data_IF_342116630683
#
_entry.id   IF_342116630683
#
_cell.length_a   1.000
_cell.length_b   1.000
_cell.length_c   1.000
_cell.angle_alpha   90.00
_cell.angle_beta   90.00
_cell.angle_gamma   90.00
#
_symmetry.space_group_name_H-M   'P 1'
#
loop_
_entity.id
_entity.type
_entity.pdbx_description
1 polymer ?
#
# COMPACT_ATOMS: atom_id res chain seq x y z
N UNK A 1 51.85 62.25 -22.93
CA UNK A 1 50.80 60.79 -22.93
C UNK A 1 49.76 60.88 -23.84
N UNK A 2 50.11 59.95 -24.33
CA UNK A 2 48.90 59.73 -25.18
C UNK A 2 48.33 58.45 -24.80
N UNK A 3 46.69 58.91 -24.11
CA UNK A 3 46.06 58.14 -23.84
C UNK A 3 45.44 56.80 -24.31
N UNK A 4 45.68 55.96 -24.30
CA UNK A 4 44.80 54.84 -25.38
C UNK A 4 43.49 54.98 -25.49
N UNK A 5 43.27 54.85 -26.59
CA UNK A 5 41.69 54.58 -27.52
C UNK A 5 41.14 53.72 -26.80
N UNK A 6 40.56 53.78 -25.57
CA UNK A 6 39.41 52.44 -25.40
C UNK A 6 38.88 51.91 -26.41
N UNK A 7 39.05 51.00 -27.40
CA UNK A 7 38.93 50.11 -28.48
C UNK A 7 37.64 49.38 -27.88
N UNK A 8 36.66 50.14 -27.85
CA UNK A 8 35.20 49.40 -27.74
C UNK A 8 35.00 48.35 -28.66
N UNK A 9 34.81 47.49 -27.65
CA UNK A 9 34.23 45.47 -28.13
C UNK A 9 33.27 46.00 -29.03
N UNK A 10 32.92 46.00 -29.99
CA UNK A 10 32.12 46.01 -30.95
C UNK A 10 30.70 45.00 -30.53
N UNK A 11 30.58 44.12 -29.65
CA UNK A 11 30.20 43.22 -29.14
C UNK A 11 29.73 43.51 -28.25
N UNK A 12 30.26 44.79 -27.12
CA UNK A 12 29.86 44.75 -25.83
C UNK A 12 28.85 45.69 -25.80
N UNK A 13 27.67 45.09 -25.17
CA UNK A 13 26.34 45.78 -24.76
C UNK A 13 26.55 46.79 -24.46
N UNK A 14 25.48 47.82 -24.63
CA UNK A 14 25.64 49.14 -23.97
C UNK A 14 24.98 49.50 -22.36
N UNK A 15 24.38 48.09 -21.82
CA UNK A 15 23.57 48.31 -20.80
C UNK A 15 24.79 47.18 -19.83
N UNK A 16 24.32 47.58 -18.50
CA UNK A 16 25.39 46.75 -17.30
C UNK A 16 24.62 46.28 -16.29
N UNK A 17 24.66 44.78 -15.91
CA UNK A 17 23.65 44.34 -14.87
C UNK A 17 24.65 43.91 -13.52
N UNK A 18 24.52 44.62 -12.47
CA UNK A 18 25.48 44.13 -11.12
C UNK A 18 26.89 44.29 -11.36
N UNK A 19 27.14 45.53 -12.61
CA UNK A 19 28.53 45.64 -12.43
C UNK A 19 29.27 44.73 -13.34
N UNK A 20 28.37 43.87 -14.48
CA UNK A 20 29.45 42.93 -14.88
C UNK A 20 28.10 43.04 -16.94
N UNK A 21 29.37 43.59 -17.61
CA UNK A 21 28.88 43.80 -19.47
C UNK A 21 28.84 42.63 -19.99
N UNK A 22 27.50 42.59 -20.86
CA UNK A 22 27.28 41.54 -21.39
C UNK A 22 27.75 41.47 -23.36
N UNK A 23 28.17 40.18 -23.25
CA UNK A 23 28.60 40.39 -24.87
C UNK A 23 27.57 40.14 -26.07
N UNK A 24 27.15 40.38 -26.86
CA UNK A 24 26.15 39.95 -28.00
C UNK A 24 26.93 38.85 -28.55
N UNK A 25 26.84 37.92 -28.12
CA UNK A 25 27.63 36.40 -29.19
C UNK A 25 26.04 35.67 -29.71
N UNK A 26 26.37 35.31 -30.91
CA UNK A 26 25.52 34.76 -31.95
C UNK A 26 25.39 33.46 -30.60
N UNK A 27 24.23 32.98 -30.76
CA UNK A 27 23.60 31.55 -30.06
C UNK A 27 24.22 30.62 -30.71
N UNK A 28 24.53 29.60 -30.11
CA UNK A 28 25.20 28.02 -30.43
C UNK A 28 24.00 27.37 -32.05
N UNK A 29 24.51 27.03 -33.07
CA UNK A 29 23.25 26.76 -34.43
C UNK A 29 22.73 25.44 -34.09
N UNK A 30 23.60 24.73 -32.83
CA UNK A 30 22.77 23.37 -32.27
C UNK A 30 21.58 23.71 -31.61
N UNK A 31 21.49 24.91 -30.67
CA UNK A 31 21.07 25.44 -30.04
C UNK A 31 19.84 26.28 -30.01
N UNK A 32 19.94 26.59 -31.19
CA UNK A 32 19.03 27.65 -32.45
C UNK A 32 18.11 26.44 -32.84
N UNK A 33 18.57 25.27 -33.34
CA UNK A 33 17.90 23.98 -34.13
C UNK A 33 16.88 23.39 -33.15
N UNK A 34 17.84 23.57 -31.72
CA UNK A 34 16.60 22.15 -31.09
C UNK A 34 15.90 23.24 -30.12
N UNK A 35 15.88 24.27 -30.16
CA UNK A 35 15.25 25.36 -30.19
C UNK A 35 13.86 25.34 -30.78
N UNK A 36 13.98 25.11 -32.06
CA UNK A 36 12.94 25.16 -33.10
C UNK A 36 12.08 24.03 -33.08
N UNK A 37 12.88 22.49 -32.94
CA UNK A 37 12.21 21.36 -32.69
C UNK A 37 11.87 21.23 -31.50
N UNK A 38 12.25 21.75 -30.54
CA UNK A 38 10.85 21.37 -29.23
C UNK A 38 9.60 22.54 -29.11
N UNK A 39 9.72 23.64 -30.41
CA UNK A 39 8.55 24.45 -30.65
C UNK A 39 7.81 23.68 -31.94
N UNK A 40 8.43 23.06 -32.51
CA UNK A 40 7.65 21.95 -33.54
C UNK A 40 6.88 21.04 -32.58
N UNK A 41 7.88 20.59 -31.78
CA UNK A 41 7.29 19.31 -31.00
C UNK A 41 6.10 19.69 -29.80
N UNK A 42 6.22 20.66 -29.37
CA UNK A 42 5.20 21.12 -28.37
C UNK A 42 4.02 21.70 -29.38
N UNK A 43 4.05 22.07 -30.59
CA UNK A 43 2.65 22.19 -31.38
C UNK A 43 2.22 21.12 -31.68
N UNK A 44 3.03 20.20 -32.01
CA UNK A 44 2.48 18.91 -32.27
C UNK A 44 1.78 17.83 -31.21
N UNK A 45 2.87 18.06 -30.45
CA UNK A 45 1.40 17.77 -28.59
C UNK A 45 0.70 18.42 -28.55
N UNK A 46 0.48 19.70 -28.23
CA UNK A 46 -1.04 20.38 -28.42
C UNK A 46 -1.82 20.04 -29.14
N UNK A 47 -1.26 20.01 -30.66
CA UNK A 47 -2.32 19.17 -31.37
C UNK A 47 -3.34 18.13 -31.66
N UNK A 48 -1.92 17.22 -31.03
CA UNK A 48 -2.47 15.76 -30.74
C UNK A 48 -3.10 15.65 -29.26
N UNK A 49 -3.08 16.10 -27.93
CA UNK A 49 -3.49 15.93 -26.70
C UNK A 49 -4.80 16.98 -26.75
N UNK A 50 -4.31 17.98 -27.13
CA UNK A 50 -5.53 19.01 -27.01
C UNK A 50 -6.76 19.30 -28.29
N UNK A 51 -6.31 19.44 -29.01
CA UNK A 51 -7.12 19.67 -30.21
C UNK A 51 -7.66 18.80 -30.40
N UNK A 52 -7.06 17.54 -31.48
CA UNK A 52 -7.77 16.30 -31.54
C UNK A 52 -8.15 15.63 -30.52
N UNK A 53 -7.57 15.59 -29.23
CA UNK A 53 -8.34 14.23 -27.98
C UNK A 53 -7.94 13.28 -28.45
N UNK A 54 -6.68 12.76 -29.39
CA UNK A 54 -6.10 11.25 -29.70
C UNK A 54 -5.60 10.57 -28.50
N UNK A 55 -5.01 11.93 -28.20
CA UNK A 55 -4.27 10.90 -26.23
C UNK A 55 -4.87 11.06 -25.36
N UNK A 56 -4.47 10.23 -24.26
CA UNK A 56 -5.00 10.37 -23.36
C UNK A 56 -4.20 11.48 -22.25
N UNK A 57 -4.81 12.31 -21.75
CA UNK A 57 -4.04 13.24 -20.83
C UNK A 57 -3.86 12.30 -19.21
N UNK A 58 -2.78 12.59 -18.59
CA UNK A 58 -2.33 11.97 -17.06
C UNK A 58 -3.24 11.22 -16.53
N UNK A 59 -4.01 12.44 -16.55
CA UNK A 59 -5.65 11.85 -15.80
C UNK A 59 -6.26 11.13 -16.01
N UNK A 60 -6.65 11.12 -17.02
CA UNK A 60 -7.83 9.84 -18.08
C UNK A 60 -6.30 8.51 -18.13
N UNK A 61 -5.50 8.52 -18.21
CA UNK A 61 -4.28 7.53 -18.20
C UNK A 61 -4.51 6.48 -16.94
N UNK A 62 -3.90 7.70 -15.96
CA UNK A 62 -4.13 7.51 -14.84
C UNK A 62 -5.90 6.47 -14.14
N UNK A 63 -6.47 7.14 -14.27
CA UNK A 63 -8.18 7.01 -14.16
C UNK A 63 -8.33 5.34 -14.74
N UNK A 64 -7.98 5.10 -16.24
CA UNK A 64 -7.56 3.97 -16.77
C UNK A 64 -6.72 2.76 -16.01
N UNK A 65 -5.96 2.98 -16.02
CA UNK A 65 -4.87 2.12 -14.92
C UNK A 65 -5.90 1.77 -13.51
N UNK A 66 -5.74 2.91 -13.09
CA UNK A 66 -6.80 2.73 -11.49
C UNK A 66 -7.94 1.46 -11.32
N UNK A 67 -8.47 1.78 -12.61
CA UNK A 67 -9.73 1.07 -13.07
C UNK A 67 -9.17 -0.11 -13.31
N UNK A 68 -8.37 -0.65 -14.11
CA UNK A 68 -7.52 -1.49 -14.71
C UNK A 68 -7.60 -2.82 -13.33
N UNK A 69 -5.80 -2.03 -12.62
CA UNK A 69 -6.09 -2.38 -11.83
C UNK A 69 -6.90 -2.78 -10.38
N UNK A 70 -7.89 -1.84 -9.90
CA UNK A 70 -8.93 -2.16 -8.88
C UNK A 70 -9.95 -3.47 -9.45
N UNK A 71 -10.01 -3.59 -10.93
CA UNK A 71 -11.06 -5.06 -11.26
C UNK A 71 -9.87 -5.92 -11.23
N UNK A 72 -8.50 -6.07 -11.08
CA UNK A 72 -7.51 -7.26 -11.24
C UNK A 72 -7.84 -7.45 -9.72
N UNK A 73 -7.36 -6.29 -8.87
CA UNK A 73 -7.83 -6.62 -7.26
C UNK A 73 -9.08 -7.12 -6.67
N UNK A 74 -9.75 -7.02 -7.18
CA UNK A 74 -11.36 -6.99 -7.17
C UNK A 74 -11.98 -8.84 -7.29
N UNK A 75 -11.12 -8.84 -8.85
CA UNK A 75 -10.95 -10.55 -9.15
C UNK A 75 -10.82 -11.53 -8.26
N UNK A 76 -9.26 -11.22 -7.87
CA UNK A 76 -8.56 -11.83 -6.99
C UNK A 76 -9.02 -12.27 -5.49
N UNK A 77 -10.02 -10.65 -4.76
CA UNK A 77 -10.53 -10.62 -3.23
C UNK A 77 -11.77 -11.21 -3.72
N UNK A 78 -12.16 -11.99 -4.76
CA UNK A 78 -13.62 -12.49 -4.81
C UNK A 78 -13.15 -13.86 -4.64
N UNK A 79 -11.82 -14.17 -5.82
CA UNK A 79 -11.53 -15.53 -5.52
C UNK A 79 -11.25 -16.27 -4.31
N UNK A 80 -10.49 -15.33 -3.49
CA UNK A 80 -10.24 -15.53 -2.08
C UNK A 80 -10.96 -16.05 -1.06
N UNK A 81 -11.98 -15.02 -1.28
CA UNK A 81 -13.88 -14.90 -0.54
C UNK A 81 -14.40 -16.13 -0.91
N UNK A 82 -14.48 -16.90 -2.00
CA UNK A 82 -15.00 -18.52 -2.59
C UNK A 82 -14.51 -19.20 -1.95
N UNK A 83 -12.76 -19.33 -1.96
CA UNK A 83 -11.88 -20.10 -1.46
C UNK A 83 -11.69 -20.40 -0.13
N UNK A 84 -12.12 -19.25 0.93
CA UNK A 84 -12.35 -19.14 2.45
C UNK A 84 -13.23 -20.34 3.11
N UNK A 85 -14.13 -20.63 2.40
CA UNK A 85 -14.84 -22.14 2.87
C UNK A 85 -14.39 -23.31 2.96
N UNK A 86 -12.59 -23.61 2.26
CA UNK A 86 -11.53 -24.94 2.19
C UNK A 86 -10.58 -24.46 2.92
N UNK A 87 -10.06 -23.17 2.96
CA UNK A 87 -8.87 -23.23 3.28
C UNK A 87 -8.39 -23.95 4.79
N UNK A 88 -6.83 -24.41 4.86
CA UNK A 88 -6.48 -24.89 6.03
C UNK A 88 -5.35 -24.35 6.68
N UNK A 89 -5.03 -24.59 7.60
CA UNK A 89 -4.09 -23.61 8.36
C UNK A 89 -2.64 -24.74 7.65
N UNK A 90 -1.89 -23.41 7.28
CA UNK A 90 0.01 -23.69 7.05
C UNK A 90 0.79 -24.34 8.23
N UNK A 91 1.01 -25.66 7.74
CA UNK A 91 2.32 -25.66 8.87
C UNK A 91 3.56 -25.52 8.54
N UNK A 92 3.88 -24.40 7.51
CA UNK A 92 5.53 -24.29 7.56
C UNK A 92 5.51 -23.03 7.78
N UNK A 93 6.52 -23.46 8.67
CA UNK A 93 7.65 -22.37 9.51
C UNK A 93 7.45 -21.22 9.36
N UNK A 94 7.71 -20.81 7.65
CA UNK A 94 8.04 -19.21 6.89
C UNK A 94 6.29 -18.68 7.27
N UNK A 95 5.91 -19.51 7.17
CA UNK A 95 4.25 -18.77 6.95
C UNK A 95 3.57 -18.46 8.47
N UNK A 96 4.27 -19.41 9.50
CA UNK A 96 3.34 -19.21 11.13
C UNK A 96 4.64 -18.34 11.35
N UNK A 97 5.71 -18.35 11.44
CA UNK A 97 6.58 -17.03 11.68
C UNK A 97 6.28 -15.67 10.54
N UNK A 98 5.85 -15.48 9.91
CA UNK A 98 5.43 -13.94 9.31
C UNK A 98 3.88 -14.30 9.87
N UNK A 99 3.07 -14.96 10.10
CA UNK A 99 1.83 -14.76 11.16
C UNK A 99 2.52 -14.28 12.54
N UNK A 100 3.19 -14.97 13.31
CA UNK A 100 3.46 -14.55 14.52
C UNK A 100 3.79 -12.68 14.37
N UNK A 101 4.65 -12.28 13.43
CA UNK A 101 5.41 -10.99 13.09
C UNK A 101 4.16 -10.36 13.23
N UNK A 102 3.22 -10.05 11.90
CA UNK A 102 1.67 -9.65 12.49
C UNK A 102 1.50 -9.39 13.46
N UNK A 103 0.82 -10.93 13.56
CA UNK A 103 0.09 -10.87 15.11
C UNK A 103 0.37 -9.60 16.37
N UNK A 104 1.99 -9.62 16.30
CA UNK A 104 2.66 -9.56 17.23
C UNK A 104 2.57 -7.85 17.15
N UNK A 105 2.26 -7.04 15.60
CA UNK A 105 2.93 -6.08 15.42
C UNK A 105 1.33 -5.41 15.63
N UNK A 106 0.07 -6.39 15.04
CA UNK A 106 -1.65 -5.48 14.82
C UNK A 106 -2.62 -6.38 15.72
N UNK A 107 -2.35 -7.11 16.50
CA UNK A 107 -3.05 -8.36 17.18
C UNK A 107 -3.15 -8.26 18.46
N UNK A 108 -2.16 -8.35 19.21
CA UNK A 108 -0.88 -7.91 20.02
C UNK A 108 -1.35 -6.63 21.17
N UNK A 109 -1.96 -5.62 20.10
CA UNK A 109 -2.51 -4.33 21.48
C UNK A 109 -4.04 -4.56 21.94
N UNK A 110 -4.45 -5.75 21.22
CA UNK A 110 -6.03 -5.73 21.69
C UNK A 110 -5.68 -7.45 22.34
N UNK A 111 -5.33 -8.30 21.72
CA UNK A 111 -5.25 -9.56 22.55
C UNK A 111 -4.12 -9.89 23.23
N UNK A 112 -2.94 -9.29 23.30
CA UNK A 112 -1.89 -9.53 24.05
C UNK A 112 -0.98 -10.47 23.11
N UNK A 113 0.59 -10.33 23.81
CA UNK A 113 1.52 -10.67 22.60
C UNK A 113 1.45 -12.17 22.81
N UNK A 114 0.95 -13.15 24.00
CA UNK A 114 0.73 -14.54 24.48
C UNK A 114 -0.67 -14.82 24.28
N UNK A 115 -1.57 -13.87 23.25
CA UNK A 115 -2.72 -14.77 22.64
C UNK A 115 -3.75 -14.53 23.73
N UNK A 116 -3.54 -14.27 25.23
CA UNK A 116 -4.29 -14.34 26.49
C UNK A 116 -5.59 -13.52 26.79
N UNK A 117 -5.69 -12.32 25.67
CA UNK A 117 -6.66 -11.73 26.01
C UNK A 117 -6.59 -10.35 26.61
N UNK A 118 -7.02 -9.32 26.45
CA UNK A 118 -7.50 -7.85 27.13
C UNK A 118 -8.48 -7.03 26.38
N UNK A 119 -8.05 -6.60 25.54
CA UNK A 119 -9.53 -5.78 25.18
C UNK A 119 -10.25 -6.78 24.36
N UNK A 120 -9.56 -7.49 23.46
CA UNK A 120 -10.04 -8.99 22.50
C UNK A 120 -10.36 -9.86 23.20
N UNK A 121 -10.71 -10.76 22.95
CA UNK A 121 -10.92 -11.80 23.64
C UNK A 121 -9.39 -12.95 23.62
N UNK A 122 -9.69 -13.94 24.20
CA UNK A 122 -8.68 -14.81 24.63
C UNK A 122 -8.56 -15.74 23.13
N UNK A 123 -7.32 -16.00 22.72
CA UNK A 123 -7.33 -17.06 21.38
C UNK A 123 -6.60 -18.67 21.69
N UNK A 124 -6.82 -18.62 22.89
CA UNK A 124 -5.93 -19.88 23.62
C UNK A 124 -6.62 -20.74 23.88
N UNK A 125 -7.84 -20.54 24.61
CA UNK A 125 -8.65 -21.52 24.96
C UNK A 125 -9.73 -21.97 23.85
N UNK A 126 -10.56 -22.19 24.36
CA UNK A 126 -11.39 -23.47 23.51
C UNK A 126 -13.22 -22.52 23.21
N UNK A 127 -13.42 -21.71 23.66
CA UNK A 127 -14.26 -20.73 23.54
C UNK A 127 -13.91 -19.97 22.80
N UNK A 128 -14.58 -20.18 21.35
CA UNK A 128 -15.14 -19.66 20.24
C UNK A 128 -16.59 -18.88 19.81
N UNK A 129 -16.24 -17.45 19.68
CA UNK A 129 -17.29 -16.65 19.98
C UNK A 129 -18.25 -16.59 18.12
N UNK A 130 -16.98 -16.84 17.14
CA UNK A 130 -17.42 -16.90 15.92
C UNK A 130 -17.57 -18.16 15.32
N UNK A 131 -17.38 -18.71 16.31
CA UNK A 131 -17.19 -20.72 15.67
C UNK A 131 -15.44 -21.36 15.94
N UNK A 132 -15.29 -22.51 15.83
CA UNK A 132 -13.93 -22.60 16.12
C UNK A 132 -13.11 -23.31 15.00
N UNK A 133 -14.13 -23.32 13.52
CA UNK A 133 -13.26 -23.65 12.44
C UNK A 133 -11.68 -22.66 12.30
N UNK A 134 -11.12 -22.78 11.31
CA UNK A 134 -9.63 -21.99 11.11
C UNK A 134 -10.73 -21.00 10.03
N UNK A 135 -11.35 -22.04 9.05
CA UNK A 135 -12.18 -20.95 8.35
C UNK A 135 -12.79 -19.35 8.80
N UNK A 136 -13.71 -19.88 10.62
CA UNK A 136 -13.85 -19.13 10.97
C UNK A 136 -12.98 -17.77 11.91
N UNK A 137 -11.90 -17.94 11.84
CA UNK A 137 -10.60 -16.97 12.26
C UNK A 137 -10.40 -16.71 11.26
N UNK A 138 -10.58 -17.06 10.05
CA UNK A 138 -9.71 -16.46 8.69
C UNK A 138 -11.42 -15.60 8.19
N UNK A 139 -12.46 -15.82 8.17
CA UNK A 139 -13.64 -14.68 7.90
C UNK A 139 -13.42 -13.43 9.15
N UNK A 140 -13.36 -13.79 10.46
CA UNK A 140 -13.54 -12.69 11.43
C UNK A 140 -12.04 -11.89 11.36
N UNK A 141 -11.07 -11.99 10.69
CA UNK A 141 -9.88 -11.69 10.75
C UNK A 141 -10.01 -10.59 9.34
N UNK A 142 -10.72 -11.42 8.66
CA UNK A 142 -10.97 -10.50 6.73
C UNK A 142 -11.64 -9.46 7.03
N UNK A 143 -12.93 -9.93 7.47
CA UNK A 143 -14.24 -9.01 7.56
C UNK A 143 -14.56 -7.81 8.99
N UNK A 144 -13.34 -8.14 9.85
CA UNK A 144 -13.84 -7.53 11.42
C UNK A 144 -14.91 -8.13 12.28
N UNK A 145 -15.04 -7.41 13.43
CA UNK A 145 -16.31 -7.27 14.16
C UNK A 145 -16.42 -5.66 14.49
N UNK A 146 -16.61 -5.01 13.42
CA UNK A 146 -16.79 -3.74 13.93
C UNK A 146 -17.16 -3.28 15.05
N UNK A 147 -18.22 -3.70 15.24
CA UNK A 147 -19.75 -3.40 16.59
C UNK A 147 -18.96 -3.79 17.53
N UNK A 148 -17.62 -4.48 17.66
CA UNK A 148 -16.91 -4.83 18.91
C UNK A 148 -15.52 -4.23 19.16
N UNK A 149 -15.52 -3.46 18.03
CA UNK A 149 -14.04 -2.65 17.90
C UNK A 149 -13.26 -3.31 16.83
N UNK A 150 -12.90 -4.58 16.87
CA UNK A 150 -11.48 -5.37 15.76
C UNK A 150 -12.23 -4.84 14.21
N UNK A 151 -11.20 -4.03 13.74
CA UNK A 151 -10.65 -3.57 12.51
C UNK A 151 -11.26 -4.95 10.67
N UNK A 152 -11.63 -4.60 10.07
CA UNK A 152 -11.74 -5.92 9.03
C UNK A 152 -10.23 -5.71 8.14
N UNK A 153 -9.76 -6.32 8.19
CA UNK A 153 -8.23 -6.38 7.91
C UNK A 153 -7.73 -6.08 6.16
N UNK A 154 -8.93 -6.76 5.61
CA UNK A 154 -8.73 -6.83 4.36
C UNK A 154 -9.27 -5.24 3.97
N UNK A 155 -9.56 -4.35 4.46
CA UNK A 155 -9.82 -2.77 4.39
C UNK A 155 -8.25 -1.87 4.87
N UNK A 156 -7.68 -2.75 5.53
CA UNK A 156 -6.05 -2.41 6.16
C UNK A 156 -4.91 -2.40 5.20
N UNK A 157 -5.41 -2.97 4.51
CA UNK A 157 -4.10 -3.28 3.15
C UNK A 157 -3.44 -4.53 3.14
N UNK A 158 -4.32 -5.46 4.05
CA UNK A 158 -3.60 -7.16 4.47
C UNK A 158 -4.00 -7.87 3.16
N UNK A 159 -3.39 -8.44 2.93
CA UNK A 159 -3.20 -9.50 1.46
C UNK A 159 -3.91 -11.09 2.15
N UNK A 160 -4.62 -11.32 0.79
CA UNK A 160 -5.05 -12.91 1.53
C UNK A 160 -3.98 -13.59 2.12
N UNK A 161 -2.73 -13.84 1.85
CA UNK A 161 -1.66 -14.29 2.58
C UNK A 161 -1.47 -14.04 3.68
N UNK A 162 -1.17 -12.77 3.91
CA UNK A 162 -1.16 -12.76 5.46
C UNK A 162 -2.47 -12.82 6.46
N UNK A 163 -3.84 -12.77 6.03
CA UNK A 163 -4.91 -13.32 6.25
C UNK A 163 -4.88 -15.01 7.17
N UNK A 164 -3.80 -15.49 6.13
CA UNK A 164 -4.26 -17.06 6.41
C UNK A 164 -3.07 -17.42 7.55
N UNK A 165 -1.69 -16.56 7.10
CA UNK A 165 -0.70 -16.44 7.87
C UNK A 165 -0.99 -16.54 9.28
N UNK A 166 -1.45 -14.89 9.30
CA UNK A 166 -1.66 -14.66 10.99
C UNK A 166 -3.03 -16.07 11.84
N UNK A 167 -3.66 -16.12 10.53
CA UNK A 167 -4.93 -17.29 11.24
C UNK A 167 -3.99 -18.64 11.42
N UNK A 168 -2.97 -19.22 11.01
CA UNK A 168 -2.19 -20.49 10.87
C UNK A 168 -1.80 -20.36 12.36
N UNK A 169 -1.24 -18.80 12.69
CA UNK A 169 -0.17 -18.73 13.86
C UNK A 169 -1.21 -18.78 14.89
N UNK A 170 -2.63 -17.99 14.92
CA UNK A 170 -3.53 -17.75 15.87
C UNK A 170 -3.83 -19.56 16.25
N UNK A 171 -3.85 -20.25 15.38
CA UNK A 171 -4.27 -21.80 15.42
C UNK A 171 -2.94 -22.88 16.31
N UNK A 172 -1.61 -22.33 16.40
CA UNK A 172 -0.53 -22.47 17.71
C UNK A 172 -0.96 -22.23 18.70
N UNK A 173 -1.52 -20.59 19.06
CA UNK A 173 -1.70 -20.84 19.91
C UNK A 173 -2.81 -21.26 20.71
N UNK A 174 -3.35 -22.14 20.83
CA UNK A 174 -4.64 -22.63 21.04
C UNK A 174 -4.16 -24.10 22.11
N UNK A 175 -4.67 -23.68 23.15
CA UNK A 175 -3.80 -24.89 23.86
C UNK A 175 -2.83 -24.27 24.78
N UNK A 176 -2.48 -23.57 24.45
CA UNK A 176 -1.43 -22.48 25.38
C UNK A 176 -2.19 -21.82 26.96
N UNK A 177 -1.26 -22.02 27.35
CA UNK A 177 -2.02 -21.45 29.55
C UNK A 177 -1.40 -19.71 29.53
N UNK A 178 -1.75 -18.65 29.28
CA UNK A 178 -0.85 -18.07 29.29
C UNK A 178 -1.12 -17.33 30.87
N UNK A 179 -0.59 -16.43 31.42
CA UNK A 179 -0.76 -16.23 33.14
C UNK A 179 -2.09 -15.01 32.67
N UNK A 180 -3.29 -15.42 33.50
CA UNK A 180 -4.06 -14.49 33.65
C UNK A 180 -5.01 -14.35 32.10
N UNK A 181 -5.47 -15.40 31.84
CA UNK A 181 -6.23 -15.50 30.40
C UNK A 181 -7.46 -14.96 30.96
N UNK A 182 -8.13 -13.70 29.91
CA UNK A 182 -9.20 -13.14 30.33
C UNK A 182 -10.38 -14.62 29.69
N UNK A 183 -11.10 -14.26 31.18
CA UNK A 183 -12.05 -15.03 31.07
C UNK A 183 -13.42 -14.83 30.25
N UNK A 184 -13.97 -16.10 29.58
CA UNK A 184 -14.93 -15.26 29.22
C UNK A 184 -16.59 -16.37 29.73
N UNK A 185 -16.64 -16.79 30.75
CA UNK A 185 -17.38 -17.93 31.64
C UNK A 185 -18.90 -17.58 30.92
N UNK A 186 -19.17 -16.22 30.16
CA UNK A 186 -20.69 -15.88 30.35
C UNK A 186 -21.04 -15.32 28.62
N UNK A 187 -20.46 -15.75 27.55
CA UNK A 187 -21.18 -15.35 26.38
C UNK A 187 -20.55 -16.17 25.59
N UNK A 188 -19.63 -17.16 25.40
CA UNK A 188 -19.89 -18.17 24.41
C UNK A 188 -20.41 -19.71 24.58
N UNK A 189 -21.26 -20.43 24.67
CA UNK A 189 -20.94 -21.82 25.08
C UNK A 189 -19.81 -22.53 24.34
N UNK A 190 -19.55 -23.54 25.58
CA UNK A 190 -18.25 -24.43 25.43
C UNK A 190 -18.62 -24.95 24.22
N UNK A 191 -17.54 -24.83 23.23
CA UNK A 191 -17.02 -26.01 21.83
C UNK A 191 -16.84 -27.15 22.80
N UNK A 192 -17.77 -28.19 22.36
CA UNK A 192 -17.47 -29.70 23.10
C UNK A 192 -16.34 -30.49 21.97
N UNK A 193 -16.37 -29.49 20.84
CA UNK A 193 -16.16 -30.54 19.14
C UNK A 193 -14.73 -30.34 19.34
N UNK A 194 -14.09 -31.53 20.07
CA UNK A 194 -12.77 -31.58 20.38
C UNK A 194 -12.23 -31.98 18.79
N UNK A 195 -11.53 -31.26 18.04
CA UNK A 195 -11.07 -32.09 16.70
C UNK A 195 -10.28 -33.29 16.94
N UNK A 196 -10.10 -34.27 16.79
CA UNK A 196 -9.13 -35.26 16.80
C UNK A 196 -8.83 -35.13 15.23
#
# INVERSE_FOLDING_TARGET
MNDPKETKDPLLLDHEADGIKELDNNLPAWWVWLFYLCVIYGVGYLGYYHVLAKGDLQKAEYDKEMAAGNALKGTALAKFETSMASVEPSKDEAVVGQGRQLFATYCAPCHRADGGGLVGPNLCDDYWIHGPKFTDHVKVIWNGVPDKGMLAWKEQGFKPSDILAVASYIQTLRGSNPPNPKMREDLAPKDTTVYE
#
